data_IF_274268859675
#
_entry.id   IF_274268859675
#
_cell.length_a   1.000
_cell.length_b   1.000
_cell.length_c   1.000
_cell.angle_alpha   90.00
_cell.angle_beta   90.00
_cell.angle_gamma   90.00
#
_symmetry.space_group_name_H-M   'P 1'
#
loop_
_entity.id
_entity.type
_entity.pdbx_description
1 polymer ?
#
# COMPACT_ATOMS: atom_id res chain seq x y z
N UNK A 1 -59.74 34.86 -5.23
CA UNK A 1 -58.29 35.62 -5.30
C UNK A 1 -57.44 34.57 -5.14
N UNK A 2 -56.81 34.26 -5.86
CA UNK A 2 -56.05 33.29 -5.93
C UNK A 2 -53.99 33.94 -6.31
N UNK A 3 -53.72 34.15 -4.80
CA UNK A 3 -52.28 33.88 -4.66
C UNK A 3 -51.24 33.67 -5.37
N UNK A 4 -50.05 34.56 -5.66
CA UNK A 4 -49.07 34.26 -6.67
C UNK A 4 -47.76 33.22 -6.01
N UNK A 5 -47.93 32.00 -7.20
CA UNK A 5 -47.06 30.55 -6.98
C UNK A 5 -45.57 30.96 -6.77
N UNK A 6 -44.61 30.79 -5.98
CA UNK A 6 -43.49 31.50 -6.38
C UNK A 6 -42.66 30.54 -7.47
N UNK A 7 -42.03 31.20 -7.62
CA UNK A 7 -41.16 30.90 -9.09
C UNK A 7 -40.20 29.76 -8.94
N UNK A 8 -40.25 28.97 -10.29
CA UNK A 8 -40.03 27.58 -10.14
C UNK A 8 -38.41 27.47 -10.00
N UNK A 9 -37.88 29.11 -10.08
CA UNK A 9 -36.24 29.41 -10.55
C UNK A 9 -35.51 29.26 -9.00
N UNK A 10 -36.45 29.39 -7.70
CA UNK A 10 -35.79 29.74 -6.65
C UNK A 10 -35.74 27.98 -6.09
N UNK A 11 -36.25 27.29 -6.34
CA UNK A 11 -36.66 26.09 -6.35
C UNK A 11 -35.44 24.91 -6.59
N UNK A 12 -35.53 25.63 -7.85
CA UNK A 12 -33.79 24.99 -8.03
C UNK A 12 -33.05 25.10 -8.07
N UNK A 13 -32.31 26.53 -8.04
CA UNK A 13 -31.23 26.83 -7.17
C UNK A 13 -31.23 26.25 -5.46
N UNK A 14 -32.27 26.26 -4.83
CA UNK A 14 -32.19 25.66 -3.52
C UNK A 14 -31.97 24.25 -3.37
N UNK A 15 -32.09 23.29 -4.68
CA UNK A 15 -32.21 21.67 -4.44
C UNK A 15 -30.53 21.27 -5.24
N UNK A 16 -30.10 22.46 -6.17
CA UNK A 16 -28.77 22.37 -6.74
C UNK A 16 -27.16 22.45 -5.21
N UNK A 17 -28.02 23.62 -4.73
CA UNK A 17 -27.33 24.06 -3.47
C UNK A 17 -26.98 22.73 -2.42
N UNK A 18 -28.14 22.34 -2.33
CA UNK A 18 -28.61 21.42 -1.03
C UNK A 18 -27.68 19.78 -1.92
N UNK A 19 -27.72 19.47 -2.68
CA UNK A 19 -26.69 18.20 -3.32
C UNK A 19 -25.39 18.25 -3.36
N UNK A 20 -25.23 20.21 -3.21
CA UNK A 20 -23.62 20.49 -3.32
C UNK A 20 -22.71 20.14 -2.08
N UNK A 21 -23.78 20.29 -0.88
CA UNK A 21 -23.26 20.32 0.69
C UNK A 21 -23.18 18.27 0.80
N UNK A 22 -23.71 17.90 -0.27
CA UNK A 22 -23.82 15.76 0.38
C UNK A 22 -22.38 15.58 -0.06
N UNK A 23 -21.46 16.24 -0.69
CA UNK A 23 -20.15 15.83 -1.45
C UNK A 23 -18.75 15.66 -0.37
N UNK A 24 -19.48 16.36 0.84
CA UNK A 24 -18.53 16.85 1.73
C UNK A 24 -17.73 15.05 2.25
N UNK A 25 -16.60 14.62 1.54
CA UNK A 25 -16.21 13.45 1.30
C UNK A 25 -15.75 12.49 3.23
N UNK A 26 -16.02 11.38 2.42
CA UNK A 26 -15.45 10.47 3.59
C UNK A 26 -13.80 10.48 3.98
N UNK A 27 -13.66 11.67 4.19
CA UNK A 27 -12.05 11.59 5.00
C UNK A 27 -11.57 10.51 5.91
N UNK A 28 -11.22 9.69 5.35
CA UNK A 28 -10.65 8.63 6.04
C UNK A 28 -10.08 9.14 7.37
N UNK A 29 -10.30 8.96 8.34
CA UNK A 29 -9.91 9.79 9.64
C UNK A 29 -8.61 8.56 10.13
N UNK A 30 -7.08 9.27 10.35
CA UNK A 30 -5.85 8.25 10.22
C UNK A 30 -6.79 7.67 11.96
N UNK A 31 -5.89 6.35 12.48
CA UNK A 31 -6.28 5.53 13.91
C UNK A 31 -6.05 6.71 15.06
N UNK A 32 -6.79 6.83 15.90
CA UNK A 32 -6.41 7.44 16.73
C UNK A 32 -5.35 6.60 17.66
N UNK A 33 -4.93 6.76 17.91
CA UNK A 33 -3.59 5.28 18.77
C UNK A 33 -3.54 5.80 20.36
N UNK A 34 -3.65 4.64 21.22
CA UNK A 34 -3.67 4.80 22.71
C UNK A 34 -2.68 5.98 23.46
N UNK A 35 -2.81 6.48 24.37
CA UNK A 35 -1.58 7.06 25.03
C UNK A 35 -0.41 6.74 24.98
N UNK A 36 1.04 6.95 24.50
CA UNK A 36 1.91 6.51 24.09
C UNK A 36 2.55 5.81 23.12
N UNK A 37 1.58 5.59 22.52
CA UNK A 37 1.52 5.06 20.91
C UNK A 37 1.38 5.79 20.16
N UNK A 38 2.14 5.96 18.97
CA UNK A 38 2.42 6.98 17.61
C UNK A 38 2.06 5.86 16.21
N UNK A 39 1.80 7.18 15.54
CA UNK A 39 0.75 6.59 14.32
C UNK A 39 1.76 6.58 13.52
N UNK A 40 1.41 5.17 12.95
CA UNK A 40 3.16 4.52 11.28
C UNK A 40 2.24 4.11 10.06
N UNK A 41 2.89 3.94 9.42
CA UNK A 41 2.78 3.39 7.91
C UNK A 41 2.90 1.91 8.58
N UNK A 42 2.68 0.52 8.14
CA UNK A 42 2.60 -0.74 8.41
C UNK A 42 2.29 -0.99 6.48
N UNK A 43 3.98 -1.58 6.30
CA UNK A 43 3.76 -2.19 4.66
C UNK A 43 4.21 -3.60 4.54
N UNK A 44 3.61 -4.56 4.20
CA UNK A 44 4.18 -6.08 3.81
C UNK A 44 4.06 -5.42 2.26
N UNK A 45 5.29 -6.17 1.96
CA UNK A 45 5.83 -6.45 0.35
C UNK A 45 6.02 -8.05 0.31
N UNK A 46 5.53 -8.88 -1.09
CA UNK A 46 5.94 -10.04 -0.83
C UNK A 46 6.33 -9.86 -2.38
N UNK A 47 7.54 -10.72 -2.27
CA UNK A 47 8.21 -11.29 -3.26
C UNK A 47 8.22 -12.15 -3.84
N UNK A 48 7.97 -12.61 -5.29
CA UNK A 48 8.69 -14.01 -5.32
C UNK A 48 9.49 -14.64 -6.24
N UNK A 49 9.65 -15.69 -5.97
CA UNK A 49 11.39 -16.26 -5.93
C UNK A 49 11.68 -16.79 -7.71
N UNK A 50 10.59 -17.01 -7.82
CA UNK A 50 10.34 -17.83 -9.27
C UNK A 50 11.18 -16.83 -10.22
N UNK A 51 12.36 -16.81 -11.02
CA UNK A 51 13.05 -16.49 -12.39
C UNK A 51 12.50 -16.81 -13.27
N UNK A 52 13.09 -16.52 -14.74
CA UNK A 52 13.23 -17.71 -15.98
C UNK A 52 14.37 -18.51 -15.69
N UNK A 53 15.65 -17.94 -15.34
CA UNK A 53 16.64 -18.78 -15.13
C UNK A 53 17.03 -19.88 -13.79
N UNK A 54 15.45 -20.19 -12.84
CA UNK A 54 15.95 -20.61 -11.60
C UNK A 54 14.93 -19.91 -10.89
N UNK A 55 15.35 -19.57 -9.52
CA UNK A 55 14.80 -18.94 -7.83
C UNK A 55 15.83 -18.12 -7.80
N UNK A 56 15.46 -16.54 -7.35
CA UNK A 56 16.06 -16.39 -6.27
C UNK A 56 16.15 -16.57 -4.75
N UNK A 57 17.38 -16.99 -5.01
CA UNK A 57 18.43 -17.43 -3.77
C UNK A 57 18.31 -16.75 -2.45
N UNK A 58 18.63 -17.39 -1.46
CA UNK A 58 18.73 -16.96 0.30
C UNK A 58 19.77 -15.55 0.06
N UNK A 59 21.23 -16.18 -0.68
CA UNK A 59 22.37 -15.03 -0.85
C UNK A 59 22.03 -13.95 -1.23
N UNK A 60 21.13 -13.82 -2.30
CA UNK A 60 20.24 -12.71 -3.58
C UNK A 60 19.36 -12.07 -2.17
N UNK A 61 18.97 -12.55 -1.90
CA UNK A 61 17.68 -11.70 -1.21
C UNK A 61 18.63 -11.53 0.61
N UNK A 62 19.13 -11.74 1.09
CA UNK A 62 20.48 -11.04 1.80
C UNK A 62 20.92 -9.70 1.20
N UNK A 63 21.61 -10.38 0.42
CA UNK A 63 21.73 -9.10 -0.90
C UNK A 63 21.05 -7.57 -0.86
N UNK A 64 20.01 -7.99 -1.20
CA UNK A 64 18.84 -7.14 -1.54
C UNK A 64 18.59 -6.53 -0.67
N UNK A 65 18.78 -7.33 0.37
CA UNK A 65 17.96 -6.43 1.84
C UNK A 65 19.50 -5.78 2.31
N UNK A 66 20.56 -6.14 2.37
CA UNK A 66 21.59 -4.96 2.69
C UNK A 66 21.54 -3.79 1.96
N UNK A 67 22.12 -4.04 0.65
CA UNK A 67 22.06 -2.82 -0.34
C UNK A 67 21.24 -2.08 -0.74
N UNK A 68 19.73 -2.35 -0.53
CA UNK A 68 18.64 -2.17 -2.03
C UNK A 68 17.70 -1.37 0.02
N UNK A 69 17.32 -2.23 0.96
CA UNK A 69 16.16 -1.96 1.40
C UNK A 69 16.88 -1.19 2.76
N UNK A 70 18.00 -1.44 2.95
CA UNK A 70 18.86 -0.51 4.20
C UNK A 70 18.98 0.39 4.06
N UNK A 71 19.31 0.52 3.02
CA UNK A 71 19.90 2.00 2.24
C UNK A 71 18.48 2.85 2.06
N UNK A 72 17.15 2.47 1.85
CA UNK A 72 16.01 3.02 1.63
C UNK A 72 15.20 3.21 3.15
N UNK A 73 15.41 2.38 3.85
CA UNK A 73 14.83 2.15 5.48
C UNK A 73 15.61 1.74 6.05
N UNK A 74 16.31 2.98 6.90
CA UNK A 74 17.55 2.26 7.90
C UNK A 74 16.76 2.16 9.06
N UNK A 75 15.81 2.73 9.69
CA UNK A 75 14.67 2.24 10.70
C UNK A 75 14.59 1.19 10.78
N UNK A 76 14.62 0.73 10.00
CA UNK A 76 14.68 -1.37 10.29
C UNK A 76 13.66 -2.18 9.49
N UNK A 77 13.57 -3.12 9.35
CA UNK A 77 13.06 -4.17 8.63
C UNK A 77 12.75 -5.48 9.02
N UNK A 78 11.58 -5.84 9.01
CA UNK A 78 11.76 -7.67 9.54
C UNK A 78 11.45 -8.28 8.38
N UNK A 79 12.03 -9.66 8.29
CA UNK A 79 12.00 -10.44 6.87
C UNK A 79 11.46 -11.31 7.02
N UNK A 80 10.92 -12.60 6.57
CA UNK A 80 10.68 -14.35 6.70
C UNK A 80 10.36 -14.99 5.32
N UNK A 81 10.46 -15.82 4.83
CA UNK A 81 10.02 -16.66 3.96
C UNK A 81 9.14 -17.43 4.09
N UNK A 82 8.09 -17.57 3.41
CA UNK A 82 6.52 -18.20 3.38
C UNK A 82 6.32 -18.39 1.76
N UNK A 83 5.27 -19.57 1.71
CA UNK A 83 4.86 -20.35 0.82
C UNK A 83 3.37 -19.54 0.18
N UNK A 84 3.61 -18.83 -0.89
CA UNK A 84 2.71 -18.60 -1.86
C UNK A 84 1.80 -19.69 -3.06
N UNK A 85 0.50 -19.39 -2.83
CA UNK A 85 -0.19 -20.23 -3.37
C UNK A 85 -1.08 -18.84 -4.55
N UNK A 86 -0.74 -18.72 -5.80
CA UNK A 86 -2.19 -18.03 -6.76
C UNK A 86 -2.34 -18.69 -7.90
N UNK A 87 -3.32 -18.40 -8.29
CA UNK A 87 -4.21 -18.33 -9.71
C UNK A 87 -3.17 -17.84 -10.54
N UNK A 88 -2.72 -18.19 -11.31
CA UNK A 88 -1.83 -17.75 -12.93
C UNK A 88 -3.14 -17.00 -13.60
N UNK A 89 -2.90 -16.39 -14.79
CA UNK A 89 -4.15 -16.33 -15.89
C UNK A 89 -4.53 -17.49 -16.88
N UNK A 90 -3.56 -18.49 -16.67
CA UNK A 90 -4.11 -19.62 -17.19
C UNK A 90 -5.20 -20.32 -16.72
N UNK A 91 -5.39 -19.98 -15.00
CA UNK A 91 -6.27 -20.66 -14.36
C UNK A 91 -5.62 -21.36 -13.42
N UNK A 92 -4.93 -22.18 -13.53
CA UNK A 92 -3.80 -22.88 -12.90
C UNK A 92 -3.22 -22.52 -11.54
N UNK A 93 -3.25 -23.70 -10.20
CA UNK A 93 -2.14 -23.02 -9.08
C UNK A 93 -1.24 -23.35 -9.34
N UNK A 94 -0.34 -21.87 -9.17
CA UNK A 94 1.30 -22.01 -9.10
C UNK A 94 1.34 -22.28 -7.50
N UNK A 95 2.20 -22.78 -7.08
CA UNK A 95 3.14 -22.77 -5.71
C UNK A 95 4.02 -21.93 -5.76
N UNK A 96 4.75 -21.18 -4.80
CA UNK A 96 6.33 -20.95 -5.37
C UNK A 96 6.80 -20.74 -3.63
N UNK A 97 7.93 -20.36 -3.26
CA UNK A 97 8.19 -19.50 -1.88
C UNK A 97 8.13 -18.31 -2.44
N UNK A 98 7.83 -17.34 -1.59
CA UNK A 98 8.21 -16.09 -1.48
C UNK A 98 8.87 -15.30 -0.71
N UNK A 99 9.59 -14.37 -0.50
CA UNK A 99 10.14 -13.66 0.62
C UNK A 99 9.51 -12.19 0.96
N UNK A 100 9.43 -12.45 2.17
CA UNK A 100 8.23 -11.20 2.66
C UNK A 100 9.14 -10.22 3.72
N UNK A 101 8.76 -8.80 3.59
CA UNK A 101 9.21 -7.74 3.80
C UNK A 101 8.24 -6.88 4.54
N UNK A 102 8.51 -6.62 5.87
CA UNK A 102 7.41 -6.08 6.69
C UNK A 102 8.47 -4.58 7.01
N UNK A 103 7.90 -3.20 6.67
CA UNK A 103 8.31 -2.12 7.17
C UNK A 103 7.19 -0.77 7.70
N UNK A 104 8.04 -0.64 8.82
CA UNK A 104 7.45 0.42 9.59
C UNK A 104 8.13 1.60 9.44
N UNK A 105 7.20 2.86 9.09
CA UNK A 105 7.90 3.90 8.37
C UNK A 105 6.55 5.11 9.13
N UNK A 106 7.38 6.30 9.17
CA UNK A 106 6.11 7.75 9.43
C UNK A 106 5.21 7.88 8.49
N UNK A 107 5.80 7.65 7.23
CA UNK A 107 4.67 8.09 5.88
C UNK A 107 5.76 8.91 5.50
N UNK A 108 4.79 9.64 4.51
CA UNK A 108 5.47 10.95 3.74
C UNK A 108 5.64 10.42 2.66
N UNK A 109 6.19 11.29 1.66
CA UNK A 109 6.43 10.83 0.42
C UNK A 109 7.61 10.27 -0.71
N UNK A 110 8.91 10.85 0.94
CA UNK A 110 9.82 10.25 0.39
C UNK A 110 9.94 9.19 0.86
N UNK A 111 9.19 8.44 2.01
CA UNK A 111 9.20 7.01 1.99
C UNK A 111 8.56 6.57 1.02
N UNK A 112 7.24 6.56 0.49
CA UNK A 112 6.56 6.45 -0.82
C UNK A 112 7.75 6.03 -1.80
N UNK A 113 8.52 6.93 -2.35
CA UNK A 113 9.60 7.19 -3.21
C UNK A 113 10.60 6.15 -2.94
N UNK A 114 10.75 5.77 -2.36
CA UNK A 114 11.45 4.97 -1.45
C UNK A 114 10.95 3.99 -1.61
N UNK A 115 10.12 2.94 -1.22
CA UNK A 115 9.08 1.60 -1.42
C UNK A 115 8.96 1.48 -3.02
N UNK A 116 9.04 2.42 -3.76
CA UNK A 116 8.85 2.21 -5.51
C UNK A 116 9.81 1.62 -6.09
N UNK A 117 11.01 2.44 -5.39
CA UNK A 117 12.26 2.73 -5.88
C UNK A 117 13.14 0.92 -5.63
N UNK A 118 12.84 0.50 -4.78
CA UNK A 118 12.81 -0.71 -3.97
C UNK A 118 12.07 -1.84 -4.67
N UNK A 119 10.66 -1.47 -5.53
CA UNK A 119 10.30 -2.79 -5.95
C UNK A 119 10.33 -2.46 -7.13
N UNK A 120 11.05 -1.65 -8.20
CA UNK A 120 11.59 -1.68 -9.11
C UNK A 120 12.82 -2.06 -9.33
N UNK A 121 13.59 -2.08 -8.78
CA UNK A 121 14.96 -2.87 -8.05
C UNK A 121 14.91 -4.47 -7.95
N UNK A 122 13.98 -4.78 -7.32
CA UNK A 122 13.36 -6.11 -7.39
C UNK A 122 13.78 -6.42 -8.71
N UNK A 123 11.76 -6.17 -9.18
CA UNK A 123 11.72 -6.48 -10.38
C UNK A 123 12.75 -6.52 -11.55
N UNK A 124 13.57 -5.45 -11.82
CA UNK A 124 14.17 -5.08 -12.94
C UNK A 124 15.75 -6.37 -12.40
N UNK A 125 16.52 -6.70 -10.91
CA UNK A 125 17.20 -7.40 -10.91
C UNK A 125 16.92 -8.76 -10.88
N UNK A 126 15.64 -9.02 -10.62
CA UNK A 126 15.11 -10.65 -10.60
C UNK A 126 14.20 -10.64 -11.68
N UNK A 127 14.07 -9.99 -12.64
CA UNK A 127 13.21 -9.94 -13.89
C UNK A 127 11.38 -10.48 -13.57
N UNK A 128 10.80 -9.74 -12.01
CA UNK A 128 10.04 -10.15 -11.89
C UNK A 128 8.71 -9.29 -12.06
N UNK A 129 7.70 -9.75 -12.54
CA UNK A 129 6.82 -9.28 -13.31
C UNK A 129 6.13 -7.86 -12.42
N UNK A 130 5.85 -8.60 -10.90
CA UNK A 130 5.04 -7.97 -10.13
C UNK A 130 5.67 -7.86 -8.72
N UNK A 131 5.31 -7.27 -7.74
CA UNK A 131 5.57 -7.79 -6.18
C UNK A 131 3.99 -6.88 -5.36
N UNK A 132 3.70 -8.18 -4.80
CA UNK A 132 2.26 -7.36 -3.96
C UNK A 132 2.65 -6.42 -2.76
N UNK A 133 1.63 -5.53 -3.01
CA UNK A 133 1.98 -4.33 -1.76
C UNK A 133 0.52 -4.39 -0.93
N UNK A 134 0.90 -4.75 0.55
CA UNK A 134 -0.08 -4.16 1.07
C UNK A 134 0.20 -2.90 1.99
N UNK A 135 -0.55 -2.11 2.64
CA UNK A 135 -0.16 -0.77 3.35
C UNK A 135 -1.69 -0.87 4.33
N UNK A 136 -1.18 -0.60 5.48
CA UNK A 136 -1.81 -0.06 6.26
C UNK A 136 -1.73 0.71 7.31
N UNK A 137 -2.76 1.19 7.76
CA UNK A 137 -2.12 2.49 9.32
C UNK A 137 -2.23 1.54 10.56
N UNK A 138 -1.22 1.75 11.43
CA UNK A 138 -1.30 1.13 12.72
C UNK A 138 -0.73 2.28 13.36
N UNK A 139 -0.33 1.45 15.04
CA UNK A 139 0.20 2.29 16.41
C UNK A 139 1.67 1.82 16.70
N UNK A 140 2.15 2.60 16.58
CA UNK A 140 3.68 1.72 17.36
C UNK A 140 3.67 2.13 18.57
N UNK A 141 4.06 1.25 19.67
CA UNK A 141 4.30 1.63 21.18
C UNK A 141 5.70 0.87 21.36
N UNK A 142 6.79 1.36 22.07
CA UNK A 142 7.57 0.76 22.95
C UNK A 142 7.89 0.77 24.42
#
# INVERSE_FOLDING_TARGET
MLGPYPSMRHARLSFTLLMLLICIGCASTPPTCLPGAHPIVLVSLYFGTTTPDGVVTEQEWQAFLTDTVGAEFPEGLTSWTGHGRWRNSGGSVAAETSYLLQLAHDGGEARERGLQRLIQTYKTRFHQKAVMRIRSQACRSF
#
